data_IF_421650227737
#
_entry.id   IF_421650227737
#
_cell.length_a   1.000
_cell.length_b   1.000
_cell.length_c   1.000
_cell.angle_alpha   90.00
_cell.angle_beta   90.00
_cell.angle_gamma   90.00
#
_symmetry.space_group_name_H-M   'P 1'
#
loop_
_entity.id
_entity.type
_entity.pdbx_description
1 polymer ?
#
# COMPACT_ATOMS: atom_id res chain seq x y z
N UNK A 1 -3.04 6.55 -12.33
CA UNK A 1 -3.66 5.01 -12.29
C UNK A 1 -3.14 5.00 -10.28
N UNK A 2 -4.24 5.38 -9.73
CA UNK A 2 -4.17 5.00 -7.73
C UNK A 2 -4.41 2.86 -8.52
N UNK A 3 -3.49 2.56 -7.75
CA UNK A 3 -3.37 0.34 -7.62
C UNK A 3 -3.79 0.39 -5.87
N UNK A 4 -4.90 -0.51 -6.24
CA UNK A 4 -5.26 -0.96 -4.84
C UNK A 4 -4.71 -1.91 -4.66
N UNK A 5 -3.88 -2.03 -3.16
CA UNK A 5 -3.37 -3.05 -2.81
C UNK A 5 -4.26 -3.49 -1.51
N UNK A 6 -3.62 -4.62 -1.02
CA UNK A 6 -4.52 -5.22 0.06
C UNK A 6 -3.67 -5.71 0.83
N UNK A 7 -3.82 -5.73 2.51
CA UNK A 7 -2.70 -5.57 3.51
C UNK A 7 -3.43 -6.41 4.45
N UNK A 8 -3.16 -7.47 5.16
CA UNK A 8 -3.65 -8.75 6.02
C UNK A 8 -3.04 -8.06 7.18
N UNK A 9 -3.46 -7.53 8.26
CA UNK A 9 -2.90 -7.04 9.38
C UNK A 9 -2.61 -7.96 10.51
N UNK A 10 -2.72 -8.99 10.31
CA UNK A 10 -2.38 -10.38 10.68
C UNK A 10 -0.58 -10.24 10.77
N UNK A 11 -0.33 -10.46 9.74
CA UNK A 11 1.40 -10.85 9.30
C UNK A 11 1.67 -9.32 8.19
N UNK A 12 1.01 -8.30 8.36
CA UNK A 12 1.62 -6.70 7.66
C UNK A 12 1.70 -7.47 6.14
N UNK A 13 1.65 -8.71 5.48
CA UNK A 13 1.84 -8.78 4.31
C UNK A 13 0.90 -8.65 3.14
N UNK A 14 1.32 -7.52 2.23
CA UNK A 14 0.37 -7.22 0.76
C UNK A 14 0.16 -7.79 0.05
N UNK A 15 -1.29 -8.45 -0.75
CA UNK A 15 -1.33 -9.17 -1.56
C UNK A 15 -1.93 -8.17 -2.99
N UNK A 16 -1.79 -9.01 -3.92
CA UNK A 16 -2.32 -8.31 -5.51
C UNK A 16 -3.87 -8.44 -5.14
N UNK A 17 -4.45 -9.15 -4.38
CA UNK A 17 -6.45 -9.12 -4.15
C UNK A 17 -6.58 -9.11 -2.88
N UNK A 18 -7.96 -8.90 -2.63
CA UNK A 18 -8.68 -8.75 -1.80
C UNK A 18 -8.74 -10.27 -0.95
N UNK A 19 -9.37 -11.20 -1.96
CA UNK A 19 -9.51 -12.30 -1.45
C UNK A 19 -8.24 -13.21 -0.90
N UNK A 20 -7.04 -13.13 -1.78
CA UNK A 20 -5.61 -13.74 -1.04
C UNK A 20 -5.50 -12.85 0.07
N UNK A 21 -5.51 -11.68 0.60
CA UNK A 21 -5.44 -10.79 1.62
C UNK A 21 -6.06 -11.49 3.23
N UNK A 22 -7.89 -11.71 3.02
CA UNK A 22 -8.43 -12.31 3.52
C UNK A 22 -8.21 -13.66 4.00
N UNK A 23 -7.79 -14.25 3.31
CA UNK A 23 -7.83 -15.74 3.02
C UNK A 23 -5.93 -16.12 3.61
N UNK A 24 -5.02 -14.90 4.07
CA UNK A 24 -3.97 -15.17 4.03
C UNK A 24 -3.66 -15.95 5.98
N UNK A 25 -4.62 -15.21 6.47
CA UNK A 25 -5.03 -15.80 8.13
C UNK A 25 -6.00 -16.25 8.60
N UNK A 26 -7.48 -15.70 7.82
CA UNK A 26 -8.10 -15.56 8.00
C UNK A 26 -8.75 -14.45 8.87
N UNK A 27 -8.61 -13.20 8.51
CA UNK A 27 -8.06 -12.26 9.52
C UNK A 27 -8.53 -11.12 8.79
N UNK A 28 -8.05 -9.78 9.32
CA UNK A 28 -8.40 -8.80 9.14
C UNK A 28 -7.80 -8.33 8.10
N UNK A 29 -8.24 -7.18 7.07
CA UNK A 29 -7.78 -6.54 6.07
C UNK A 29 -7.55 -5.34 5.87
N UNK A 30 -6.80 -4.60 5.27
CA UNK A 30 -6.73 -3.17 5.34
C UNK A 30 -6.53 -2.76 3.79
N UNK A 31 -7.62 -2.44 3.08
CA UNK A 31 -7.78 -2.20 1.33
C UNK A 31 -6.74 -0.53 1.66
N UNK A 32 -5.41 -0.28 0.92
CA UNK A 32 -5.26 0.98 0.79
C UNK A 32 -4.99 1.47 -0.53
N UNK A 33 -5.65 2.15 -0.95
CA UNK A 33 -5.70 3.27 -2.49
C UNK A 33 -4.15 3.90 -2.49
N UNK A 34 -3.26 3.22 -2.98
CA UNK A 34 -1.95 3.70 -3.63
C UNK A 34 -2.28 4.65 -4.20
N UNK A 35 -3.04 5.64 -3.76
CA UNK A 35 -2.90 7.06 -4.32
C UNK A 35 -1.41 7.31 -5.47
N UNK A 36 -0.99 7.82 -6.08
CA UNK A 36 0.70 7.88 -6.64
C UNK A 36 0.84 8.81 -5.31
N UNK A 37 1.69 8.50 -4.58
CA UNK A 37 2.48 9.19 -3.61
C UNK A 37 3.56 9.40 -4.43
N UNK A 38 3.46 10.45 -5.88
CA UNK A 38 4.17 11.14 -5.90
C UNK A 38 4.90 12.22 -4.34
N UNK A 39 5.64 11.58 -3.98
CA UNK A 39 6.75 12.35 -3.55
C UNK A 39 7.83 12.66 -4.39
N UNK A 40 7.33 14.14 -5.49
CA UNK A 40 7.65 15.25 -5.40
C UNK A 40 8.82 15.06 -4.19
N UNK A 41 9.94 14.46 -4.17
CA UNK A 41 11.13 15.02 -4.02
C UNK A 41 11.09 16.70 -4.74
N UNK A 42 10.68 17.22 -3.89
CA UNK A 42 11.14 19.02 -4.31
C UNK A 42 12.57 18.80 -4.40
N UNK A 43 12.85 19.08 -5.65
CA UNK A 43 14.27 18.77 -5.75
C UNK A 43 14.22 20.31 -4.91
N UNK A 44 15.41 19.69 -4.15
CA UNK A 44 16.24 20.79 -3.21
C UNK A 44 16.74 22.04 -4.02
N UNK A 45 15.91 22.85 -4.50
CA UNK A 45 16.39 24.55 -4.20
C UNK A 45 16.73 24.35 -2.96
N UNK A 46 18.04 24.19 -2.35
CA UNK A 46 18.90 24.23 -1.22
C UNK A 46 20.13 23.81 -1.06
N UNK A 47 21.19 23.87 -2.01
CA UNK A 47 22.60 23.63 -1.77
C UNK A 47 23.96 24.14 -2.50
N UNK A 48 23.78 25.36 -2.54
CA UNK A 48 24.93 26.32 -3.41
C UNK A 48 25.73 26.01 -4.36
#
# INVERSE_FOLDING_TARGET
MSKLIYQCLVCNKVHDSLDAAENCHKGPTQTIEQGITKFSKRKGLLGN
#
